data_IF_998561243829
#
_entry.id   IF_998561243829
#
_cell.length_a   1.000
_cell.length_b   1.000
_cell.length_c   1.000
_cell.angle_alpha   90.00
_cell.angle_beta   90.00
_cell.angle_gamma   90.00
#
_symmetry.space_group_name_H-M   'P 1'
#
loop_
_entity.id
_entity.type
_entity.pdbx_description
1 polymer ?
#
# COMPACT_ATOMS: atom_id res chain seq x y z
N UNK A 1 2.47 -39.33 -2.50
CA UNK A 1 1.72 -38.24 -3.43
C UNK A 1 2.19 -36.89 -3.23
N UNK A 2 2.73 -35.92 -4.19
CA UNK A 2 3.15 -35.09 -3.97
C UNK A 2 2.35 -33.81 -4.25
N UNK A 3 1.94 -32.96 -3.82
CA UNK A 3 1.15 -31.86 -4.00
C UNK A 3 2.03 -30.78 -4.70
N UNK A 4 1.39 -30.15 -5.78
CA UNK A 4 2.51 -29.35 -6.75
C UNK A 4 1.91 -28.14 -6.95
N UNK A 5 0.59 -28.19 -6.74
CA UNK A 5 0.05 -26.21 -6.90
C UNK A 5 -0.42 -25.93 -5.64
N UNK A 6 -0.26 -24.88 -5.01
CA UNK A 6 -1.01 -24.66 -3.92
C UNK A 6 -1.57 -22.89 -3.84
N UNK A 7 -2.54 -23.13 -3.33
CA UNK A 7 -3.45 -21.11 -2.78
C UNK A 7 -3.27 -21.05 -1.36
N UNK A 8 -2.91 -19.87 -1.55
CA UNK A 8 -2.73 -19.42 0.04
C UNK A 8 -3.47 -17.76 0.04
N UNK A 9 -4.30 -17.97 1.09
CA UNK A 9 -5.33 -16.84 1.05
C UNK A 9 -4.41 -16.53 2.59
N UNK A 10 -3.90 -14.93 2.52
CA UNK A 10 -3.45 -14.45 3.24
C UNK A 10 -4.27 -13.38 4.34
N UNK A 11 -4.28 -13.77 5.70
CA UNK A 11 -4.91 -13.06 6.14
C UNK A 11 -4.16 -11.86 7.20
N UNK A 12 -4.68 -11.21 8.43
CA UNK A 12 -3.40 -11.09 8.68
C UNK A 12 -2.31 -11.79 9.95
N UNK A 13 -2.89 -12.82 10.56
CA UNK A 13 -2.39 -13.53 11.13
C UNK A 13 -2.27 -15.49 10.97
N UNK A 14 -3.73 -15.62 10.17
CA UNK A 14 -3.68 -16.78 9.92
C UNK A 14 -3.90 -16.72 8.49
N UNK A 15 -3.31 -18.15 7.89
CA UNK A 15 -3.64 -18.13 6.22
C UNK A 15 -4.18 -19.35 6.24
N UNK A 16 -4.69 -19.77 5.07
CA UNK A 16 -5.31 -20.95 5.04
C UNK A 16 -4.57 -21.59 3.50
N UNK A 17 -4.45 -22.33 3.33
CA UNK A 17 -3.52 -23.02 2.60
C UNK A 17 -4.30 -24.46 1.86
N UNK A 18 -4.45 -24.11 0.62
CA UNK A 18 -5.17 -25.52 -0.16
C UNK A 18 -3.87 -25.73 -1.36
N UNK A 19 -4.10 -26.92 -1.10
CA UNK A 19 -3.19 -27.81 -2.14
C UNK A 19 -3.28 -28.87 -2.93
N UNK A 20 -3.24 -29.23 -4.16
CA UNK A 20 -3.81 -30.18 -5.43
C UNK A 20 -2.31 -31.12 -5.48
N UNK A 21 -2.75 -31.96 -6.39
CA UNK A 21 -1.62 -32.97 -6.79
C UNK A 21 -1.60 -32.95 -8.55
N UNK A 22 -1.12 -33.87 -9.23
CA UNK A 22 -1.47 -33.13 -10.31
C UNK A 22 -2.67 -33.57 -11.42
N UNK A 23 -3.64 -34.39 -10.62
CA UNK A 23 -4.93 -34.41 -11.30
C UNK A 23 -5.98 -33.65 -10.69
N UNK A 24 -4.97 -32.20 -9.82
CA UNK A 24 -6.18 -31.35 -9.00
C UNK A 24 -6.93 -31.77 -7.98
N UNK A 25 -6.85 -33.01 -7.58
CA UNK A 25 -7.13 -33.23 -6.22
C UNK A 25 -6.47 -32.86 -5.03
N UNK A 26 -7.36 -32.66 -4.10
CA UNK A 26 -7.07 -31.95 -2.81
C UNK A 26 -6.40 -32.60 -1.88
N UNK A 27 -4.85 -32.73 -1.72
CA UNK A 27 -4.22 -33.39 -0.12
C UNK A 27 -3.79 -32.84 0.14
N UNK A 28 -3.70 -31.29 0.32
CA UNK A 28 -3.58 -30.41 1.55
C UNK A 28 -4.26 -29.49 1.50
N UNK A 29 -4.71 -29.40 2.64
CA UNK A 29 -5.87 -28.40 3.31
C UNK A 29 -5.82 -28.32 5.12
N UNK A 30 -5.02 -27.05 5.29
CA UNK A 30 -4.89 -26.31 6.36
C UNK A 30 -4.95 -25.21 6.85
N UNK A 31 -5.05 -24.43 7.66
CA UNK A 31 -4.79 -23.20 8.09
C UNK A 31 -3.26 -22.99 9.62
N UNK A 32 -2.76 -22.23 8.80
CA UNK A 32 -1.46 -22.03 9.42
C UNK A 32 -1.19 -20.57 10.31
N UNK A 33 -0.45 -20.39 11.51
CA UNK A 33 -0.42 -18.73 12.11
C UNK A 33 0.46 -18.49 11.00
N UNK A 34 0.44 -17.09 10.82
CA UNK A 34 1.59 -16.67 10.58
C UNK A 34 3.08 -17.04 10.71
N UNK A 35 3.45 -17.21 11.69
CA UNK A 35 4.77 -17.48 12.24
C UNK A 35 5.39 -19.08 11.79
N UNK A 36 4.48 -20.18 11.45
CA UNK A 36 4.91 -20.90 10.79
C UNK A 36 4.69 -21.34 9.69
N UNK A 37 4.69 -20.03 9.02
CA UNK A 37 4.53 -19.79 7.79
C UNK A 37 6.02 -20.42 6.96
N UNK A 38 6.88 -19.77 7.33
CA UNK A 38 8.35 -20.42 6.58
C UNK A 38 8.85 -21.71 6.88
N UNK A 39 8.54 -21.99 8.33
CA UNK A 39 9.17 -23.94 8.99
C UNK A 39 8.37 -24.28 8.14
N UNK A 40 6.89 -24.23 7.22
CA UNK A 40 6.08 -24.73 6.82
C UNK A 40 6.67 -25.15 4.78
N UNK A 41 6.91 -24.25 4.76
CA UNK A 41 7.21 -24.38 3.25
C UNK A 41 8.67 -24.99 3.02
N UNK A 42 9.25 -24.60 4.08
CA UNK A 42 10.93 -25.35 3.70
C UNK A 42 10.85 -26.35 3.87
N UNK A 43 10.18 -27.30 4.49
CA UNK A 43 10.57 -28.48 4.48
C UNK A 43 9.46 -29.01 3.65
N UNK A 44 8.97 -28.68 2.57
CA UNK A 44 8.13 -29.10 1.35
C UNK A 44 8.63 -28.60 0.59
N UNK A 45 8.53 -29.82 -1.15
CA UNK A 45 9.19 -29.80 -2.24
C UNK A 45 8.46 -28.67 -2.92
N UNK A 46 9.47 -27.66 -3.83
CA UNK A 46 9.19 -27.16 -4.87
C UNK A 46 7.89 -27.15 -5.52
N UNK A 47 7.22 -25.95 -5.54
CA UNK A 47 5.48 -26.42 -5.98
C UNK A 47 5.60 -25.02 -6.74
N UNK A 48 4.23 -24.97 -7.67
CA UNK A 48 3.81 -23.31 -7.82
C UNK A 48 2.74 -23.40 -6.59
N UNK A 49 3.05 -21.94 -6.11
CA UNK A 49 2.33 -20.91 -5.27
C UNK A 49 1.22 -19.43 -5.80
N UNK A 50 0.25 -20.07 -5.32
CA UNK A 50 -0.60 -18.68 -5.70
C UNK A 50 -0.89 -18.10 -4.45
N UNK A 51 -0.66 -16.51 -4.75
CA UNK A 51 -1.37 -15.98 -3.48
C UNK A 51 -2.37 -14.71 -4.46
N UNK A 52 -2.62 -14.14 -3.65
CA UNK A 52 -3.46 -12.62 -4.03
C UNK A 52 -2.28 -11.70 -3.73
N UNK A 53 -2.02 -10.44 -4.47
CA UNK A 53 -1.71 -9.19 -4.41
C UNK A 53 -1.98 -8.24 -3.21
N UNK A 54 -1.81 -8.41 -2.13
CA UNK A 54 -2.41 -8.04 -0.74
C UNK A 54 -1.17 -7.17 -0.34
N UNK A 55 -0.92 -6.60 1.03
CA UNK A 55 -0.15 -5.72 1.26
C UNK A 55 1.01 -6.85 1.62
N UNK A 56 0.95 -7.73 2.56
CA UNK A 56 1.62 -8.62 2.82
C UNK A 56 2.42 -9.85 1.76
N UNK A 57 1.67 -9.90 0.48
CA UNK A 57 2.20 -10.89 -0.70
C UNK A 57 3.33 -10.45 -0.98
N UNK A 58 4.10 -9.32 -1.18
CA UNK A 58 5.76 -9.38 -1.78
C UNK A 58 6.61 -9.86 -0.58
N UNK A 59 6.28 -10.01 0.49
CA UNK A 59 6.94 -10.24 1.24
C UNK A 59 7.01 -11.72 1.71
N UNK A 60 6.05 -12.64 1.72
CA UNK A 60 6.15 -13.90 1.43
C UNK A 60 6.45 -14.54 0.04
N UNK A 61 6.37 -13.91 -0.92
CA UNK A 61 6.73 -14.35 -2.17
C UNK A 61 7.98 -14.26 -2.22
N UNK A 62 8.53 -13.27 -1.67
CA UNK A 62 10.36 -13.23 -1.60
C UNK A 62 10.67 -14.29 -0.35
N UNK A 63 9.84 -14.94 0.33
CA UNK A 63 10.63 -15.88 1.20
C UNK A 63 10.50 -17.01 0.60
N UNK A 64 8.93 -17.66 0.45
CA UNK A 64 9.07 -18.77 -0.66
C UNK A 64 9.61 -18.66 -1.99
N UNK A 65 10.00 -18.03 -2.81
CA UNK A 65 10.69 -18.21 -3.87
C UNK A 65 12.54 -18.35 -3.25
N UNK A 66 12.42 -17.89 -2.29
CA UNK A 66 13.92 -18.47 -1.43
C UNK A 66 13.92 -19.39 -1.20
N UNK A 67 12.86 -20.47 -0.92
CA UNK A 67 12.58 -21.15 -0.55
C UNK A 67 12.60 -22.79 -1.76
N UNK A 68 12.47 -21.97 -2.75
CA UNK A 68 12.60 -22.40 -4.18
C UNK A 68 11.40 -23.16 -4.34
N UNK A 69 10.23 -22.46 -3.83
CA UNK A 69 8.61 -22.54 -4.70
C UNK A 69 8.45 -21.77 -6.06
N UNK A 70 7.88 -22.00 -6.88
CA UNK A 70 7.64 -20.70 -7.65
C UNK A 70 6.49 -20.02 -7.68
N UNK A 71 6.50 -19.16 -6.82
CA UNK A 71 5.89 -17.97 -6.92
C UNK A 71 5.08 -17.09 -8.08
N UNK A 72 3.50 -16.96 -7.44
CA UNK A 72 2.92 -16.40 -8.56
C UNK A 72 2.12 -15.29 -7.65
N UNK A 73 1.88 -14.28 -8.01
CA UNK A 73 0.70 -13.04 -7.59
C UNK A 73 0.03 -13.11 -8.47
N UNK A 74 -1.30 -12.86 -8.13
CA UNK A 74 -2.59 -12.59 -8.75
C UNK A 74 -3.41 -11.41 -8.31
N UNK A 75 -3.67 -10.43 -9.41
CA UNK A 75 -4.68 -9.47 -8.96
C UNK A 75 -5.97 -10.07 -8.54
N UNK A 76 -6.89 -9.72 -7.27
CA UNK A 76 -8.01 -9.78 -6.29
C UNK A 76 -9.15 -9.96 -7.60
N UNK A 77 -8.89 -9.31 -8.27
CA UNK A 77 -10.25 -9.59 -9.63
C UNK A 77 -10.14 -10.80 -10.59
N UNK A 78 -8.77 -11.25 -10.46
CA UNK A 78 -8.99 -12.59 -11.42
C UNK A 78 -9.23 -13.47 -10.63
N UNK A 79 -8.85 -13.37 -9.26
CA UNK A 79 -9.16 -14.66 -8.58
C UNK A 79 -11.24 -14.50 -8.10
N UNK A 80 -10.98 -13.64 -8.07
CA UNK A 80 -13.32 -13.66 -7.72
C UNK A 80 -13.58 -14.68 -8.45
N UNK A 81 -13.49 -14.58 -9.52
CA UNK A 81 -14.36 -15.65 -10.74
C UNK A 81 -14.45 -17.05 -10.17
N UNK A 82 -13.07 -17.54 -8.97
CA UNK A 82 -13.30 -19.13 -8.89
C UNK A 82 -13.92 -19.00 -7.78
N UNK A 83 -14.39 -18.41 -7.13
CA UNK A 83 -15.01 -18.19 -6.08
C UNK A 83 -16.57 -19.09 -5.94
N UNK A 84 -16.63 -19.94 -5.77
CA UNK A 84 -18.06 -21.27 -5.89
C UNK A 84 -18.70 -20.68 -5.15
N UNK A 85 -18.51 -20.49 -3.72
CA UNK A 85 -19.50 -20.39 -2.61
C UNK A 85 -19.60 -19.00 -1.54
N UNK A 86 -20.73 -18.92 -0.90
CA UNK A 86 -20.38 -17.87 0.02
C UNK A 86 -18.57 -17.79 0.65
N UNK A 87 -18.42 -16.53 0.69
CA UNK A 87 -17.24 -15.91 0.83
C UNK A 87 -16.76 -17.01 2.15
N UNK A 88 -15.74 -17.83 2.05
CA UNK A 88 -14.83 -17.61 3.63
C UNK A 88 -13.50 -17.94 3.04
N UNK A 89 -12.38 -17.61 3.97
CA UNK A 89 -10.75 -17.51 3.73
C UNK A 89 -10.49 -18.81 3.04
N UNK A 90 -11.23 -20.03 3.35
CA UNK A 90 -10.53 -21.42 2.47
C UNK A 90 -11.41 -21.57 1.35
N UNK A 91 -12.35 -21.22 0.94
CA UNK A 91 -12.79 -20.74 -0.13
C UNK A 91 -12.00 -20.25 -0.91
N UNK A 92 -11.59 -18.80 -0.78
CA UNK A 92 -10.74 -18.07 -0.94
C UNK A 92 -9.47 -18.48 -1.56
N UNK A 93 -8.44 -19.59 -0.51
CA UNK A 93 -7.30 -20.26 -0.81
C UNK A 93 -7.85 -21.21 -1.70
N UNK A 94 -8.58 -22.01 -1.73
CA UNK A 94 -9.04 -22.90 -3.11
C UNK A 94 -9.32 -22.53 -4.58
N UNK A 95 -9.91 -20.85 -4.54
CA UNK A 95 -9.82 -20.43 -5.84
C UNK A 95 -8.96 -19.93 -6.30
N UNK A 96 -7.42 -19.49 -5.42
CA UNK A 96 -6.67 -19.14 -6.09
C UNK A 96 -5.75 -20.06 -5.82
N UNK A 97 -5.77 -21.46 -5.97
CA UNK A 97 -4.70 -22.76 -6.31
C UNK A 97 -5.59 -22.80 -7.35
N UNK A 98 -6.92 -22.83 -7.91
CA UNK A 98 -7.68 -22.97 -9.11
C UNK A 98 -7.21 -22.17 -10.20
N UNK A 99 -6.90 -20.78 -9.96
CA UNK A 99 -6.49 -19.69 -10.77
C UNK A 99 -5.59 -19.37 -11.49
N UNK A 100 -4.08 -20.03 -10.50
CA UNK A 100 -2.83 -19.78 -10.84
C UNK A 100 -2.64 -21.00 -11.74
N UNK A 101 -3.25 -21.56 -12.03
CA UNK A 101 -2.86 -22.80 -12.98
C UNK A 101 -3.41 -22.24 -13.99
N UNK A 102 -3.83 -21.60 -14.04
CA UNK A 102 -4.57 -21.04 -15.86
C UNK A 102 -3.64 -20.07 -16.55
N UNK A 103 -3.60 -20.51 -17.77
CA UNK A 103 -2.64 -20.76 -18.93
C UNK A 103 -2.31 -19.11 -19.34
N UNK A 104 -3.62 -18.39 -19.52
CA UNK A 104 -3.68 -16.64 -19.54
C UNK A 104 -3.92 -15.84 -18.52
N UNK A 105 -3.35 -16.31 -17.22
CA UNK A 105 -3.30 -15.64 -15.95
C UNK A 105 -2.77 -14.35 -16.19
N UNK A 106 -2.74 -13.66 -15.75
CA UNK A 106 -1.78 -11.87 -15.61
C UNK A 106 -1.40 -12.48 -14.46
N UNK A 107 -0.14 -12.29 -13.84
CA UNK A 107 0.52 -12.07 -12.67
C UNK A 107 0.90 -11.18 -12.39
N UNK A 108 1.03 -10.40 -11.17
CA UNK A 108 1.63 -9.18 -10.95
C UNK A 108 2.94 -9.26 -10.36
N UNK A 109 4.11 -8.87 -10.85
CA UNK A 109 5.70 -8.84 -10.36
C UNK A 109 6.09 -8.67 -8.79
N UNK A 110 6.31 -9.67 -8.41
CA UNK A 110 7.07 -9.90 -7.20
C UNK A 110 8.17 -8.51 -6.95
N UNK A 111 7.75 -7.92 -6.00
CA UNK A 111 8.65 -6.51 -6.01
C UNK A 111 9.48 -7.15 -4.95
N UNK A 112 11.02 -6.78 -5.43
CA UNK A 112 12.49 -6.63 -4.01
C UNK A 112 12.17 -5.83 -3.24
N UNK A 113 12.87 -6.27 -1.66
CA UNK A 113 12.56 -5.02 -0.69
C UNK A 113 12.69 -3.55 -1.08
N UNK A 114 14.18 -3.40 -1.92
CA UNK A 114 14.30 -1.74 -2.49
C UNK A 114 13.68 -0.91 -3.31
N UNK A 115 12.38 -2.10 -4.11
CA UNK A 115 11.36 -1.73 -4.76
C UNK A 115 10.39 -1.34 -4.02
N UNK A 116 9.73 -1.96 -3.12
CA UNK A 116 8.74 -1.99 -2.09
C UNK A 116 8.88 -1.07 -1.05
N UNK A 117 10.30 -0.73 -0.84
CA UNK A 117 11.07 0.46 0.24
C UNK A 117 10.18 1.88 -0.77
N UNK A 118 10.79 2.23 -2.34
CA UNK A 118 10.69 3.43 -2.70
C UNK A 118 9.21 3.16 -3.42
N UNK A 119 8.51 2.75 -3.45
CA UNK A 119 6.78 2.46 -3.61
C UNK A 119 6.54 2.99 -2.55
N UNK A 120 6.43 2.88 -1.04
CA UNK A 120 6.52 3.48 0.24
C UNK A 120 6.86 4.74 0.22
N UNK A 121 8.06 5.16 0.07
CA UNK A 121 8.62 6.75 -0.06
C UNK A 121 7.43 7.54 -1.07
N UNK A 122 6.65 6.62 -1.89
CA UNK A 122 6.07 7.88 -3.05
C UNK A 122 4.57 7.44 -2.54
N UNK A 123 4.54 6.79 -1.65
CA UNK A 123 2.95 6.70 -1.10
C UNK A 123 2.41 7.92 0.52
N UNK A 124 3.93 7.97 1.10
CA UNK A 124 3.96 8.27 2.33
C UNK A 124 3.35 10.53 1.54
N UNK A 125 4.45 10.71 0.58
CA UNK A 125 4.43 11.69 0.04
C UNK A 125 3.61 12.06 -0.75
N UNK A 126 2.46 11.11 -1.42
CA UNK A 126 1.28 11.56 -1.71
C UNK A 126 0.07 11.49 -0.60
N UNK A 127 0.28 10.94 0.70
CA UNK A 127 -0.05 11.13 1.60
C UNK A 127 -0.27 12.31 2.46
N UNK A 128 0.83 12.86 2.34
CA UNK A 128 1.38 14.26 3.20
C UNK A 128 0.91 15.12 2.00
N UNK A 129 0.72 15.33 0.84
CA UNK A 129 0.45 16.07 -0.59
C UNK A 129 -0.96 16.44 0.45
N UNK A 130 -1.70 15.34 -0.24
CA UNK A 130 -3.12 14.93 0.57
C UNK A 130 -3.60 15.83 1.86
N UNK A 131 -2.78 15.11 2.88
CA UNK A 131 -2.78 15.85 4.09
C UNK A 131 -3.18 17.60 4.04
N UNK A 132 -1.52 17.95 3.22
CA UNK A 132 -1.60 19.24 3.63
C UNK A 132 -2.65 20.33 2.49
N UNK A 133 -3.31 19.76 1.24
CA UNK A 133 -4.07 20.35 0.92
C UNK A 133 -5.34 20.29 1.70
N UNK A 134 -5.44 19.39 2.29
CA UNK A 134 -6.96 18.96 3.36
C UNK A 134 -6.92 20.25 4.18
N UNK A 135 -5.69 20.39 4.88
CA UNK A 135 -5.02 21.66 6.35
C UNK A 135 -5.48 22.88 5.41
N UNK A 136 -4.70 22.87 4.28
CA UNK A 136 -5.07 24.42 3.16
C UNK A 136 -6.69 24.77 2.93
N UNK A 137 -7.35 23.74 2.70
CA UNK A 137 -8.82 23.61 2.85
C UNK A 137 -9.44 24.20 3.63
N UNK A 138 -9.35 23.54 4.80
CA UNK A 138 -9.74 24.00 6.32
C UNK A 138 -9.36 25.48 6.90
N UNK A 139 -8.12 25.47 6.31
CA UNK A 139 -8.17 27.41 6.63
C UNK A 139 -8.86 28.09 5.87
N UNK A 140 -8.76 27.83 4.63
CA UNK A 140 -9.48 28.36 3.83
C UNK A 140 -10.85 28.86 4.10
N UNK A 141 -11.48 27.34 4.61
CA UNK A 141 -12.93 27.64 4.98
C UNK A 141 -13.03 28.55 6.20
N UNK A 142 -12.20 27.99 7.33
CA UNK A 142 -12.30 28.92 8.32
C UNK A 142 -12.32 30.17 8.14
N UNK A 143 -11.16 30.94 7.44
CA UNK A 143 -11.34 32.28 7.03
C UNK A 143 -12.48 33.08 6.77
N UNK A 144 -13.02 32.13 5.97
CA UNK A 144 -14.32 32.61 5.03
C UNK A 144 -15.39 32.80 5.85
N UNK A 145 -15.78 32.10 7.43
CA UNK A 145 -16.31 32.32 8.43
C UNK A 145 -16.54 33.80 8.80
N UNK A 146 -15.02 34.52 8.65
CA UNK A 146 -14.63 35.69 9.23
C UNK A 146 -14.61 36.63 7.95
N UNK A 147 -15.49 36.53 6.73
CA UNK A 147 -15.19 37.24 5.44
C UNK A 147 -14.11 37.58 4.82
N UNK A 148 -13.06 36.64 5.08
CA UNK A 148 -11.46 36.69 4.57
C UNK A 148 -11.86 35.22 3.37
N UNK A 149 -11.19 35.63 2.13
CA UNK A 149 -11.45 35.03 1.16
C UNK A 149 -10.32 34.93 0.51
N UNK A 150 -9.19 33.54 0.92
CA UNK A 150 -8.09 33.24 0.15
C UNK A 150 -8.25 32.74 -1.16
N UNK A 151 -7.33 33.27 -2.06
CA UNK A 151 -6.58 32.51 -3.25
C UNK A 151 -7.09 30.70 -2.97
N UNK A 152 -6.44 29.90 -3.89
CA UNK A 152 -6.47 28.49 -3.74
C UNK A 152 -4.76 28.17 -4.02
N UNK A 153 -4.60 27.15 -3.20
CA UNK A 153 -2.87 26.61 -3.12
C UNK A 153 -2.41 26.96 -1.81
N UNK A 154 -0.91 26.48 -1.98
CA UNK A 154 -0.07 26.24 -0.84
C UNK A 154 0.72 27.95 -0.68
N UNK A 155 1.14 28.48 -1.93
CA UNK A 155 1.62 29.71 -2.33
C UNK A 155 0.64 30.85 -1.95
N UNK A 156 -0.46 30.99 -1.93
CA UNK A 156 -1.49 31.65 -1.41
C UNK A 156 -1.53 31.55 0.25
N UNK A 157 -1.30 30.78 0.78
CA UNK A 157 -1.60 30.48 2.20
C UNK A 157 -0.41 30.80 2.73
N UNK A 158 1.13 30.65 2.22
CA UNK A 158 2.28 31.12 2.47
C UNK A 158 2.72 32.39 2.39
N UNK A 159 1.86 32.97 1.91
CA UNK A 159 1.67 34.61 1.77
C UNK A 159 0.86 35.22 2.44
N UNK A 160 -0.58 35.26 2.53
CA UNK A 160 -1.33 35.42 3.08
C UNK A 160 -1.91 35.10 4.65
N UNK A 161 -1.33 34.12 5.25
CA UNK A 161 -1.66 33.88 6.20
C UNK A 161 -0.74 34.53 7.47
N UNK A 162 0.37 34.28 7.10
CA UNK A 162 0.90 35.84 7.96
C UNK A 162 1.24 37.11 8.13
N UNK A 163 0.88 37.48 7.05
CA UNK A 163 -0.16 38.95 7.26
C UNK A 163 -0.78 39.25 7.76
N UNK A 164 -2.28 38.04 7.79
CA UNK A 164 -3.26 37.96 8.26
C UNK A 164 -3.35 38.05 9.78
N UNK A 165 -1.74 37.23 10.47
CA UNK A 165 -1.98 37.03 11.80
C UNK A 165 -1.14 38.47 12.22
N UNK A 166 -0.48 39.27 11.48
CA UNK A 166 0.64 40.35 11.63
C UNK A 166 -0.73 41.58 11.85
N UNK A 167 -1.63 41.71 10.81
CA UNK A 167 -2.47 43.01 10.84
C UNK A 167 -3.18 42.56 11.72
N UNK A 168 -3.24 43.71 12.57
CA UNK A 168 -4.04 44.21 13.92
C UNK A 168 -5.13 44.71 13.75
N UNK A 169 -5.62 45.39 12.73
CA UNK A 169 -6.99 45.81 12.22
C UNK A 169 -7.88 45.03 11.58
N UNK A 170 -7.37 43.58 11.28
CA UNK A 170 -8.40 43.00 11.11
C UNK A 170 -9.80 42.26 12.59
N UNK A 171 -10.87 41.69 11.93
CA UNK A 171 -11.85 41.07 13.16
C UNK A 171 -11.58 39.76 13.65
N UNK A 172 -10.08 39.34 13.51
CA UNK A 172 -9.71 38.00 14.00
C UNK A 172 -9.20 37.81 15.29
N UNK A 173 -10.15 37.77 16.27
CA UNK A 173 -9.78 37.57 17.61
C UNK A 173 -8.62 36.56 17.91
N UNK A 174 -7.83 37.12 18.84
CA UNK A 174 -7.16 35.58 19.70
C UNK A 174 -6.85 34.51 19.82
N UNK A 175 -7.83 34.24 20.36
CA UNK A 175 -7.78 32.70 19.82
C UNK A 175 -8.31 31.95 18.35
N UNK A 176 -8.30 32.65 17.87
CA UNK A 176 -8.97 32.36 16.80
C UNK A 176 -7.18 32.51 15.58
N UNK A 177 -6.31 33.53 15.88
CA UNK A 177 -5.22 33.70 15.59
C UNK A 177 -4.67 32.68 16.09
N UNK A 178 -4.20 32.02 17.28
CA UNK A 178 -3.48 31.19 17.69
C UNK A 178 -4.09 29.74 17.34
N UNK A 179 -5.71 29.59 16.51
CA UNK A 179 -5.96 28.21 15.99
C UNK A 179 -5.13 28.26 14.51
N UNK A 180 -5.16 29.55 13.81
CA UNK A 180 -4.44 29.48 12.45
C UNK A 180 -3.18 29.61 12.24
N UNK A 181 -2.79 30.19 13.55
CA UNK A 181 -1.18 30.13 14.01
C UNK A 181 -0.49 28.69 13.49
N UNK A 182 -1.51 27.47 14.34
CA UNK A 182 -0.55 26.18 14.64
C UNK A 182 -1.03 25.51 13.52
N UNK A 183 -2.62 25.74 12.59
CA UNK A 183 -3.04 24.86 11.57
C UNK A 183 -1.84 25.42 10.25
N UNK A 184 -1.68 26.70 10.04
CA UNK A 184 -0.48 27.12 9.01
C UNK A 184 0.81 26.20 9.36
N UNK A 185 1.46 26.38 11.21
CA UNK A 185 2.50 25.54 11.31
C UNK A 185 2.29 24.31 10.36
N UNK A 186 1.21 23.45 11.10
CA UNK A 186 1.25 22.23 10.26
C UNK A 186 1.47 22.46 8.88
N UNK A 187 0.89 22.97 8.01
CA UNK A 187 1.07 23.52 6.41
C UNK A 187 2.61 23.26 6.22
N UNK A 188 3.47 23.63 6.93
CA UNK A 188 4.88 24.36 6.88
C UNK A 188 5.33 22.62 6.66
N UNK A 189 5.44 22.36 7.94
CA UNK A 189 5.96 20.90 8.29
C UNK A 189 5.36 19.55 7.49
N UNK A 190 4.03 19.69 6.64
CA UNK A 190 3.70 19.07 6.10
C UNK A 190 4.84 19.22 4.40
N UNK A 191 4.83 20.69 4.14
CA UNK A 191 5.61 20.87 2.73
C UNK A 191 7.09 20.76 3.00
N UNK A 192 7.78 20.72 4.34
CA UNK A 192 8.83 20.34 4.46
C UNK A 192 8.92 18.46 4.25
N UNK A 193 8.35 18.08 4.99
CA UNK A 193 8.30 16.64 4.52
C UNK A 193 8.27 15.79 3.09
N UNK A 194 7.13 16.87 2.29
CA UNK A 194 6.92 16.03 1.09
C UNK A 194 7.76 16.76 0.05
N UNK A 195 8.92 17.96 0.48
CA UNK A 195 10.43 18.18 -0.20
C UNK A 195 10.95 17.24 0.31
N UNK A 196 11.10 17.24 1.35
CA UNK A 196 12.41 16.10 2.04
C UNK A 196 12.71 14.54 1.22
N UNK A 197 10.65 14.01 1.28
CA UNK A 197 10.85 12.82 0.06
C UNK A 197 11.07 13.12 -1.02
N UNK A 198 10.45 14.00 -1.87
CA UNK A 198 11.07 14.33 -3.27
C UNK A 198 12.30 13.81 -3.63
N UNK A 199 13.03 14.76 -2.85
CA UNK A 199 14.52 15.28 -3.01
C UNK A 199 14.77 13.93 -2.53
N UNK A 200 14.55 12.82 -2.15
CA UNK A 200 14.76 11.31 -1.89
C UNK A 200 14.47 10.59 -2.88
N UNK A 201 13.33 10.28 -3.19
CA UNK A 201 12.63 9.91 -4.60
C UNK A 201 13.76 9.98 -5.67
N UNK A 202 14.01 11.77 -5.77
CA UNK A 202 14.60 12.49 -7.13
C UNK A 202 16.43 11.85 -7.35
N UNK A 203 16.96 11.43 -6.29
CA UNK A 203 18.02 10.78 -5.81
C UNK A 203 17.92 9.43 -6.43
N UNK A 204 17.35 8.84 -5.79
CA UNK A 204 16.98 7.50 -6.44
C UNK A 204 16.57 6.99 -7.75
N UNK A 205 16.01 7.96 -8.37
CA UNK A 205 15.83 8.10 -9.71
C UNK A 205 16.93 8.34 -10.77
N UNK A 206 17.63 9.43 -10.14
CA UNK A 206 18.85 9.56 -11.06
C UNK A 206 20.19 8.56 -10.98
N UNK A 207 20.02 7.30 -9.68
CA UNK A 207 20.93 6.21 -9.72
C UNK A 207 20.30 5.00 -10.60
N UNK A 208 19.37 4.91 -10.97
CA UNK A 208 18.08 3.95 -11.65
C UNK A 208 18.83 3.46 -13.05
N UNK A 209 19.87 3.02 -13.02
CA UNK A 209 19.69 2.84 -15.16
C UNK A 209 18.71 2.54 -15.47
N UNK A 210 17.74 1.92 -14.80
CA UNK A 210 15.91 1.54 -15.76
C UNK A 210 15.49 3.30 -16.24
N UNK A 211 15.81 4.27 -15.57
CA UNK A 211 15.23 5.07 -15.44
C UNK A 211 15.73 6.63 -16.10
N UNK A 212 17.40 6.18 -16.53
CA UNK A 212 17.83 6.67 -17.75
C UNK A 212 17.47 7.04 -18.99
N UNK A 213 16.80 7.24 -19.60
CA UNK A 213 16.48 7.36 -21.44
C UNK A 213 17.90 7.85 -21.94
#
# INVERSE_FOLDING_TARGET
>A
MTVITIGIDLAKNLFQIHGVDENGKCKLKKRIKRSQMSTFFVNMSPCIIGMEACAGSHYWARILTAQGHNVKLMPPQFVKPYVKTNKNDMADAEAICEAVTRPNMRFVSIKTAEQQSLLSIYRARSGFVKARTAQINQIRGLLTEFGIVLPQGSVAINRHVPELLEDADNTLTMPFRRLLSSLYENVKQLSEHIETLEAALNEQFRQDALCKK
#
